data_IF_734790703623
#
_entry.id   IF_734790703623
#
_cell.length_a   1.000
_cell.length_b   1.000
_cell.length_c   1.000
_cell.angle_alpha   90.00
_cell.angle_beta   90.00
_cell.angle_gamma   90.00
#
_symmetry.space_group_name_H-M   'P 1'
#
loop_
_entity.id
_entity.type
_entity.pdbx_description
1 polymer ?
#
# COMPACT_ATOMS: atom_id res chain seq x y z
N UNK A 1 -4.82 -6.23 -19.34
CA UNK A 1 -4.60 -7.19 -18.28
C UNK A 1 -3.84 -6.58 -17.47
N UNK A 2 -2.47 -6.22 -17.85
CA UNK A 2 -1.27 -5.49 -17.24
C UNK A 2 -2.05 -4.35 -15.87
N UNK A 3 -2.98 -3.49 -16.51
CA UNK A 3 -3.51 -2.93 -15.25
C UNK A 3 -4.25 -3.19 -14.39
N UNK A 4 -4.68 -4.40 -14.62
CA UNK A 4 -5.59 -4.98 -13.20
C UNK A 4 -4.30 -5.60 -12.91
N UNK A 5 -3.66 -6.28 -12.98
CA UNK A 5 -2.79 -7.09 -11.93
C UNK A 5 -2.06 -6.21 -11.40
N UNK A 6 -1.35 -4.72 -11.41
CA UNK A 6 -1.20 -3.56 -11.15
C UNK A 6 -1.77 -3.55 -9.91
N UNK A 7 -2.83 -3.29 -10.48
CA UNK A 7 -4.31 -2.51 -9.29
C UNK A 7 -4.35 -3.74 -7.98
N UNK A 8 -4.56 -4.92 -8.61
CA UNK A 8 -4.96 -5.82 -7.71
C UNK A 8 -3.65 -6.37 -7.07
N UNK A 9 -2.38 -6.36 -7.54
CA UNK A 9 -0.96 -6.71 -7.19
C UNK A 9 -1.10 -5.49 -5.45
N UNK A 10 -1.06 -4.41 -5.57
CA UNK A 10 -1.00 -3.00 -5.09
C UNK A 10 -2.21 -2.91 -3.54
N UNK A 11 -3.55 -3.44 -4.04
CA UNK A 11 -4.41 -4.03 -2.85
C UNK A 11 -3.78 -4.96 -2.40
N UNK A 12 -3.38 -5.80 -2.38
CA UNK A 12 -2.79 -6.72 -2.08
C UNK A 12 -1.66 -6.50 -0.70
N UNK A 13 -0.78 -6.08 -1.61
CA UNK A 13 -0.21 -5.34 -0.28
C UNK A 13 -0.27 -4.54 0.73
N UNK A 14 -1.64 -3.49 0.20
CA UNK A 14 -1.96 -2.68 0.89
C UNK A 14 -2.76 -3.91 2.26
N UNK A 15 -3.12 -4.47 1.94
CA UNK A 15 -3.83 -5.84 3.23
C UNK A 15 -3.30 -6.08 3.84
N UNK A 16 -2.48 -6.77 3.65
CA UNK A 16 -0.78 -7.35 4.24
C UNK A 16 -0.68 -6.22 5.17
N UNK A 17 -0.09 -4.42 4.72
CA UNK A 17 0.52 -3.92 5.81
C UNK A 17 -0.92 -3.33 6.79
N UNK A 18 -1.82 -3.89 6.37
CA UNK A 18 -2.78 -3.39 6.95
C UNK A 18 -3.40 -4.35 8.61
N UNK A 19 -2.80 -5.66 8.04
CA UNK A 19 -2.83 -6.92 8.76
C UNK A 19 -1.99 -6.75 9.94
N UNK A 20 -0.36 -6.46 9.37
CA UNK A 20 0.40 -5.75 10.48
C UNK A 20 0.14 -5.04 11.36
N UNK A 21 -0.25 -3.88 10.77
CA UNK A 21 -0.44 -3.32 11.66
C UNK A 21 -1.60 -3.11 12.87
N UNK A 22 -2.79 -3.75 12.44
CA UNK A 22 -3.82 -4.38 13.63
C UNK A 22 -2.83 -5.84 14.06
N UNK A 23 -1.84 -6.17 13.98
CA UNK A 23 -1.15 -7.26 14.94
C UNK A 23 -0.52 -5.81 15.72
N UNK A 24 0.01 -4.99 15.44
CA UNK A 24 0.77 -4.22 16.38
C UNK A 24 0.14 -3.15 16.90
N UNK A 25 -1.41 -2.66 16.63
CA UNK A 25 -2.41 -2.03 17.77
C UNK A 25 -2.40 -3.27 18.78
N UNK A 26 -2.58 -4.04 18.40
CA UNK A 26 -2.89 -5.42 19.63
C UNK A 26 -1.70 -5.95 20.31
N UNK A 27 -1.23 -5.84 20.60
CA UNK A 27 0.42 -5.99 21.12
C UNK A 27 0.93 -4.89 21.95
N UNK A 28 1.54 -5.56 22.73
CA UNK A 28 2.91 -3.82 23.17
C UNK A 28 3.40 -3.93 22.35
N UNK A 29 3.15 -2.26 21.72
CA UNK A 29 4.50 -1.96 20.85
C UNK A 29 4.99 -0.70 21.21
N UNK A 30 6.23 0.36 20.62
CA UNK A 30 6.87 1.09 20.91
C UNK A 30 5.86 2.07 19.90
N UNK A 31 5.86 3.34 20.76
CA UNK A 31 5.06 4.55 19.42
C UNK A 31 5.97 4.77 18.30
N UNK A 32 7.31 4.38 18.50
CA UNK A 32 7.73 4.44 16.81
C UNK A 32 7.44 3.52 16.10
N UNK A 33 7.26 2.28 16.40
CA UNK A 33 6.45 1.25 15.72
C UNK A 33 5.19 1.82 15.10
N UNK A 34 4.30 2.06 15.46
CA UNK A 34 3.31 2.72 14.53
C UNK A 34 3.49 3.40 13.89
N UNK A 35 3.90 4.53 14.18
CA UNK A 35 4.28 5.97 13.38
C UNK A 35 5.03 5.14 11.91
N UNK A 36 5.87 4.19 12.03
CA UNK A 36 6.40 3.24 11.18
C UNK A 36 5.07 2.57 10.23
N UNK A 37 4.60 2.06 10.56
CA UNK A 37 3.52 1.33 10.52
C UNK A 37 2.45 2.65 9.24
N UNK A 38 2.58 2.97 10.28
CA UNK A 38 1.82 4.70 9.66
C UNK A 38 2.08 5.63 8.46
N UNK A 39 3.36 5.91 8.49
CA UNK A 39 4.48 6.20 6.97
C UNK A 39 4.13 5.03 6.04
N UNK A 40 4.71 3.54 6.28
CA UNK A 40 4.65 2.40 5.15
C UNK A 40 3.44 2.54 4.23
N UNK A 41 2.04 2.46 4.93
CA UNK A 41 0.95 2.93 4.69
C UNK A 41 0.56 3.83 3.69
N UNK A 42 0.83 4.87 4.17
CA UNK A 42 1.03 6.17 3.61
C UNK A 42 1.79 6.28 1.68
N UNK A 43 3.10 5.62 2.07
CA UNK A 43 3.69 5.52 1.46
C UNK A 43 3.29 4.78 -0.04
N UNK A 44 2.44 3.36 0.28
CA UNK A 44 1.57 2.24 -0.50
C UNK A 44 0.85 2.89 -1.20
N UNK A 45 -0.26 3.79 -0.61
CA UNK A 45 -1.40 4.60 -0.93
C UNK A 45 -0.50 5.28 -2.06
N UNK A 46 0.36 5.89 -1.93
CA UNK A 46 0.90 7.31 -3.30
C UNK A 46 1.28 6.52 -4.87
N UNK A 47 2.29 5.70 -3.97
CA UNK A 47 2.83 4.62 -4.85
C UNK A 47 2.33 4.19 -6.01
N UNK A 48 1.16 3.60 -4.91
CA UNK A 48 0.23 3.01 -6.21
C UNK A 48 -0.96 3.83 -6.84
N UNK A 49 -1.22 4.78 -6.26
CA UNK A 49 -1.76 5.25 -6.67
C UNK A 49 -1.75 6.51 -8.23
N UNK A 50 0.01 6.78 -8.09
CA UNK A 50 0.73 6.77 -9.20
C UNK A 50 1.13 5.90 -10.30
N UNK A 51 1.41 4.83 -9.79
CA UNK A 51 1.19 3.42 -10.75
C UNK A 51 0.69 2.95 -11.24
N UNK A 52 -1.09 3.17 -10.37
CA UNK A 52 -1.91 3.08 -11.53
C UNK A 52 -2.64 4.02 -12.51
N UNK A 53 -2.03 5.42 -12.55
CA UNK A 53 -2.54 6.49 -13.01
C UNK A 53 -1.23 6.10 -13.87
N UNK A 54 0.51 5.96 -13.89
CA UNK A 54 1.45 5.99 -15.00
C UNK A 54 0.90 4.75 -15.91
N UNK A 55 0.35 3.69 -15.59
CA UNK A 55 -0.21 2.43 -15.94
C UNK A 55 -1.40 2.77 -16.99
N UNK A 56 -2.04 3.85 -16.72
CA UNK A 56 -3.34 4.54 -17.51
C UNK A 56 -3.03 5.04 -18.51
N UNK A 57 -1.78 5.85 -18.41
CA UNK A 57 -1.53 7.04 -19.62
C UNK A 57 -0.52 6.78 -20.83
N UNK A 58 0.08 5.25 -20.27
CA UNK A 58 1.12 4.45 -21.24
C UNK A 58 -0.28 3.57 -22.53
N UNK A 59 -1.28 3.17 -22.39
CA UNK A 59 -2.12 2.94 -22.51
C UNK A 59 -2.56 3.77 -24.26
N UNK A 60 -2.78 4.99 -23.94
CA UNK A 60 -3.01 5.98 -24.79
C UNK A 60 -2.25 6.54 -25.55
N UNK A 61 -0.20 6.19 -25.29
CA UNK A 61 0.47 6.17 -26.41
C UNK A 61 0.54 5.07 -27.76
#
# INVERSE_FOLDING_TARGET
MTRFTVFAGWIIILLIELFAFYGTIHQVHDSEDVVFHIVLIASTLVVGTVATIVTKNRRLE
#
